data_IF_182987479399
#
_entry.id   IF_182987479399
#
_cell.length_a   1.000
_cell.length_b   1.000
_cell.length_c   1.000
_cell.angle_alpha   90.00
_cell.angle_beta   90.00
_cell.angle_gamma   90.00
#
_symmetry.space_group_name_H-M   'P 1'
#
loop_
_entity.id
_entity.type
_entity.pdbx_description
1 polymer ?
#
# COMPACT_ATOMS: atom_id res chain seq x y z
N UNK A 1 -11.47 44.77 7.38
CA UNK A 1 -9.96 44.31 7.22
C UNK A 1 -9.81 42.86 6.84
N UNK A 2 -9.62 42.92 5.80
CA UNK A 2 -9.77 41.02 5.29
C UNK A 2 -8.58 40.60 5.95
N UNK A 3 -8.96 39.29 6.30
CA UNK A 3 -8.18 37.89 6.20
C UNK A 3 -7.32 37.96 5.06
N UNK A 4 -6.34 37.99 5.14
CA UNK A 4 -5.39 37.56 4.38
C UNK A 4 -4.89 36.52 4.79
N UNK A 5 -5.47 35.22 4.47
CA UNK A 5 -5.51 33.59 4.46
C UNK A 5 -4.34 33.36 3.45
N UNK A 6 -2.84 33.32 4.13
CA UNK A 6 -1.50 33.58 3.20
C UNK A 6 -1.87 31.78 2.40
N UNK A 7 -2.44 31.69 1.46
CA UNK A 7 -2.20 30.19 0.67
C UNK A 7 -0.73 30.02 1.19
N UNK A 8 -0.96 28.48 2.56
CA UNK A 8 0.66 28.31 2.25
C UNK A 8 1.20 27.00 1.05
N UNK A 9 1.86 27.73 0.51
CA UNK A 9 2.77 27.20 -0.22
C UNK A 9 3.12 25.70 0.16
N UNK A 10 2.61 24.57 -1.03
CA UNK A 10 2.91 23.08 -0.96
C UNK A 10 4.10 23.21 -1.04
N UNK A 11 5.14 22.44 0.30
CA UNK A 11 6.23 22.44 0.76
C UNK A 11 6.16 20.83 0.18
N UNK A 12 7.12 20.54 -0.68
CA UNK A 12 7.27 18.66 -1.50
C UNK A 12 8.08 17.95 -0.33
N UNK A 13 7.30 16.82 -0.15
CA UNK A 13 7.83 15.99 0.54
C UNK A 13 9.51 15.24 0.90
N UNK A 14 10.26 16.04 -0.28
CA UNK A 14 11.84 15.84 0.32
C UNK A 14 11.90 17.25 0.32
N UNK A 15 11.72 18.08 0.86
CA UNK A 15 12.04 19.26 1.89
C UNK A 15 11.14 19.62 3.00
N UNK A 16 10.99 18.68 3.55
CA UNK A 16 10.23 18.46 4.84
C UNK A 16 11.41 17.51 5.37
N UNK A 17 11.95 18.52 7.11
CA UNK A 17 12.76 18.25 8.04
C UNK A 17 12.05 17.03 8.50
N UNK A 18 13.65 15.51 8.02
CA UNK A 18 12.95 14.01 8.85
C UNK A 18 12.95 14.40 10.52
N UNK A 19 11.90 14.10 10.35
CA UNK A 19 11.48 13.92 12.39
C UNK A 19 12.50 12.82 13.02
N UNK A 20 13.06 13.15 13.54
CA UNK A 20 14.84 12.25 13.76
C UNK A 20 13.96 11.60 15.26
N UNK A 21 12.69 12.71 16.10
CA UNK A 21 12.70 12.49 17.34
C UNK A 21 10.69 12.59 17.11
N UNK A 22 9.74 11.60 16.95
CA UNK A 22 8.55 11.15 16.53
C UNK A 22 7.93 11.57 17.94
N UNK A 23 8.27 11.83 19.07
CA UNK A 23 7.91 11.76 20.39
C UNK A 23 7.04 13.15 20.27
N UNK A 24 5.77 12.77 20.77
CA UNK A 24 4.66 13.62 20.59
C UNK A 24 3.75 14.31 19.50
N UNK A 25 4.42 13.53 18.58
CA UNK A 25 3.75 13.27 17.29
C UNK A 25 2.03 12.94 17.33
N UNK A 26 1.35 13.89 16.69
CA UNK A 26 0.20 13.47 16.36
C UNK A 26 0.06 12.87 15.23
N UNK A 27 -0.78 12.11 14.84
CA UNK A 27 -1.22 10.95 13.38
C UNK A 27 -2.47 11.30 13.62
N UNK A 28 -3.04 11.18 12.02
CA UNK A 28 -4.61 10.62 12.02
C UNK A 28 -4.36 9.05 11.45
N UNK A 29 -5.10 7.91 12.83
CA UNK A 29 -4.92 7.13 12.48
C UNK A 29 -6.28 6.42 12.76
N UNK A 30 -5.98 4.77 12.80
CA UNK A 30 -7.03 3.67 13.53
C UNK A 30 -6.27 3.14 14.21
N UNK A 31 -6.66 3.13 15.74
CA UNK A 31 -6.54 2.34 16.84
C UNK A 31 -7.38 1.13 17.79
N UNK A 32 -6.84 0.04 17.98
CA UNK A 32 -7.83 -1.04 18.71
C UNK A 32 -7.81 -0.47 19.66
N UNK A 33 -9.15 -0.23 20.52
CA UNK A 33 -9.19 0.11 22.32
C UNK A 33 -10.40 -0.61 22.38
N UNK A 34 -10.00 -2.05 23.22
CA UNK A 34 -10.99 -2.77 24.21
C UNK A 34 -11.48 -3.55 22.75
N UNK A 35 -11.10 -4.35 21.52
CA UNK A 35 -11.41 -4.78 20.70
C UNK A 35 -12.40 -3.70 19.10
N UNK A 36 -12.44 -2.80 19.36
CA UNK A 36 -12.94 -1.66 19.50
C UNK A 36 -12.05 -0.76 17.99
N UNK A 37 -12.33 -0.23 16.50
CA UNK A 37 -11.26 0.47 15.53
C UNK A 37 -11.82 1.68 15.83
N UNK A 38 -11.06 2.53 16.45
CA UNK A 38 -11.88 3.89 16.57
C UNK A 38 -10.36 5.08 15.39
N UNK A 39 -10.87 5.32 14.72
CA UNK A 39 -9.97 6.40 13.90
C UNK A 39 -10.23 8.11 14.85
N UNK A 40 -8.89 8.57 14.97
CA UNK A 40 -9.18 10.05 15.05
C UNK A 40 -7.61 10.12 15.35
N UNK A 41 -7.51 11.82 16.00
CA UNK A 41 -5.71 12.04 16.66
C UNK A 41 -5.09 10.93 17.18
N UNK A 42 -4.05 10.01 17.20
CA UNK A 42 -3.63 9.18 17.70
C UNK A 42 -2.18 9.82 18.33
N UNK A 43 -1.49 9.68 19.21
CA UNK A 43 -0.30 9.84 19.43
C UNK A 43 0.92 8.70 18.76
N UNK A 44 1.63 8.90 18.11
CA UNK A 44 2.97 8.47 17.68
C UNK A 44 3.24 7.39 18.25
N UNK A 45 3.73 7.82 19.58
CA UNK A 45 4.68 7.06 20.46
C UNK A 45 3.54 5.81 21.19
N UNK A 46 1.94 5.67 20.85
CA UNK A 46 1.35 4.70 21.52
C UNK A 46 0.87 3.58 19.98
N UNK A 47 1.39 3.93 19.10
CA UNK A 47 1.10 2.91 18.30
C UNK A 47 2.72 1.58 18.03
N UNK A 48 1.94 0.93 18.42
CA UNK A 48 3.10 -0.21 19.14
C UNK A 48 3.40 -1.22 17.76
N UNK A 49 2.24 -0.91 17.01
CA UNK A 49 3.14 -1.83 15.67
C UNK A 49 2.25 -0.63 14.49
N UNK A 50 2.49 0.26 13.74
CA UNK A 50 2.28 0.83 12.76
C UNK A 50 2.19 -0.04 11.53
N UNK A 51 1.38 -1.02 11.07
CA UNK A 51 0.78 -1.22 9.83
C UNK A 51 0.58 -0.62 8.84
N UNK A 52 1.40 0.10 7.76
CA UNK A 52 1.16 1.09 7.01
C UNK A 52 0.69 0.45 5.66
N UNK A 53 -0.84 0.60 5.65
CA UNK A 53 -1.18 -0.42 4.21
C UNK A 53 -0.54 0.87 3.07
N UNK A 54 -0.34 -0.43 2.12
CA UNK A 54 0.21 0.24 0.91
C UNK A 54 -1.07 -0.48 0.05
N UNK A 55 -1.10 0.69 -0.82
CA UNK A 55 -1.91 0.53 -2.27
C UNK A 55 -1.50 1.22 -3.54
N UNK A 56 -0.87 -0.01 -4.46
CA UNK A 56 -0.64 0.06 -5.34
C UNK A 56 -1.23 -0.19 -6.82
N UNK A 57 -1.37 0.59 -7.71
CA UNK A 57 -2.24 0.76 -8.95
C UNK A 57 -1.31 0.34 -10.21
N UNK A 58 -1.58 -0.75 -10.98
CA UNK A 58 -1.31 -1.12 -11.93
C UNK A 58 -1.52 -1.03 -13.55
N UNK A 59 -1.54 -0.64 -14.37
CA UNK A 59 -2.03 -1.16 -15.61
C UNK A 59 -0.96 -1.22 -15.93
N UNK A 60 -1.31 -2.67 -16.59
CA UNK A 60 -0.59 -3.82 -17.26
C UNK A 60 -1.26 -3.84 -18.70
N UNK A 61 0.02 -3.23 -19.61
CA UNK A 61 -0.20 -3.68 -21.23
C UNK A 61 0.61 -4.89 -21.69
N UNK A 62 1.26 -5.21 -21.14
CA UNK A 62 2.06 -6.63 -20.96
C UNK A 62 1.74 -7.34 -19.73
N UNK A 63 1.82 -9.12 -20.41
CA UNK A 63 1.60 -10.22 -19.46
C UNK A 63 2.18 -9.83 -18.04
N UNK A 64 3.55 -9.23 -18.33
CA UNK A 64 4.16 -9.19 -16.95
C UNK A 64 5.03 -7.68 -16.66
N UNK A 65 4.55 -7.89 -15.34
CA UNK A 65 5.70 -6.60 -14.96
C UNK A 65 6.74 -6.80 -13.27
N UNK A 66 7.84 -5.91 -13.85
CA UNK A 66 8.59 -6.22 -12.16
C UNK A 66 8.59 -4.71 -11.48
N UNK A 67 8.38 -5.03 -10.16
CA UNK A 67 8.50 -3.88 -9.51
C UNK A 67 9.58 -4.20 -8.32
N UNK A 68 10.46 -3.24 -8.07
CA UNK A 68 11.67 -3.26 -7.03
C UNK A 68 10.83 -2.78 -5.59
N UNK A 69 10.67 -3.17 -4.70
CA UNK A 69 10.09 -3.15 -3.36
C UNK A 69 11.07 -2.63 -1.98
N UNK A 70 10.84 -1.83 -1.49
CA UNK A 70 12.36 -1.49 -0.71
C UNK A 70 12.23 -1.41 0.73
N UNK A 71 10.73 -1.61 1.18
CA UNK A 71 10.43 -2.41 2.31
C UNK A 71 9.89 -3.58 2.47
N UNK A 72 10.03 -4.57 3.51
CA UNK A 72 8.76 -5.91 3.86
C UNK A 72 7.57 -5.54 4.04
N UNK A 73 6.67 -6.09 3.62
CA UNK A 73 5.15 -6.17 3.68
C UNK A 73 4.10 -7.23 2.93
N UNK A 74 3.43 -7.31 3.34
CA UNK A 74 2.25 -8.75 2.86
C UNK A 74 1.49 -8.42 2.01
N UNK A 75 1.31 -8.56 1.08
CA UNK A 75 0.12 -8.29 0.26
C UNK A 75 -1.25 -9.87 0.41
N UNK A 76 -2.19 -8.91 1.31
CA UNK A 76 -3.34 -9.69 1.24
C UNK A 76 -4.61 -9.75 0.81
N UNK A 77 -4.65 -8.12 -0.18
CA UNK A 77 -6.01 -8.25 -1.50
C UNK A 77 -5.00 -8.07 -2.41
N UNK A 78 -5.98 -8.30 -3.19
CA UNK A 78 -5.98 -7.73 -4.66
C UNK A 78 -7.28 -7.25 -5.23
N UNK A 79 -7.45 -6.55 -6.27
CA UNK A 79 -8.70 -6.24 -6.99
C UNK A 79 -8.48 -6.19 -8.46
N UNK A 80 -8.82 -6.84 -9.75
CA UNK A 80 -8.55 -7.18 -10.57
C UNK A 80 -9.83 -6.23 -11.80
N UNK A 81 -9.26 -6.22 -12.83
CA UNK A 81 -10.01 -6.03 -14.20
C UNK A 81 -9.18 -6.85 -15.23
N UNK A 82 -10.36 -7.62 -16.44
CA UNK A 82 -9.62 -8.34 -16.83
C UNK A 82 -8.43 -8.89 -16.75
N UNK A 83 -8.41 -9.41 -15.51
CA UNK A 83 -7.30 -10.81 -15.01
C UNK A 83 -8.08 -11.98 -14.69
N UNK A 84 -7.56 -12.83 -15.39
CA UNK A 84 -8.15 -14.62 -14.74
C UNK A 84 -7.51 -15.10 -13.95
N UNK A 85 -5.92 -15.28 -13.74
CA UNK A 85 -4.93 -15.36 -12.80
C UNK A 85 -3.78 -14.70 -12.91
N UNK A 86 -3.29 -14.62 -11.67
CA UNK A 86 -2.04 -13.62 -11.05
C UNK A 86 -0.91 -14.43 -10.89
N UNK A 87 0.32 -14.29 -10.78
CA UNK A 87 1.26 -15.31 -10.64
C UNK A 87 2.23 -13.98 -9.73
N UNK A 88 2.60 -14.09 -8.17
CA UNK A 88 3.17 -13.14 -8.20
C UNK A 88 4.64 -14.04 -6.92
N UNK A 89 5.77 -13.98 -7.88
CA UNK A 89 6.73 -14.67 -7.84
C UNK A 89 6.86 -15.79 -8.29
N UNK A 90 6.99 -17.05 -7.43
CA UNK A 90 6.17 -18.37 -7.66
C UNK A 90 5.06 -18.72 -7.53
N UNK A 91 4.02 -17.78 -7.04
CA UNK A 91 2.78 -18.68 -6.65
C UNK A 91 1.89 -17.82 -7.28
N UNK A 92 0.41 -19.29 -7.97
CA UNK A 92 -0.28 -18.69 -9.28
C UNK A 92 -1.47 -18.20 -8.10
N UNK A 93 -2.60 -17.21 -8.11
CA UNK A 93 -3.61 -16.84 -7.72
C UNK A 93 -4.83 -17.02 -8.59
N UNK A 94 -5.93 -17.76 -8.13
CA UNK A 94 -7.11 -17.65 -9.37
C UNK A 94 -8.19 -16.99 -8.42
N UNK A 95 -9.46 -16.44 -8.82
CA UNK A 95 -11.04 -16.34 -8.62
C UNK A 95 -10.24 -14.74 -7.39
N UNK A 96 -9.54 -14.21 -8.21
CA UNK A 96 -9.08 -12.88 -7.10
C UNK A 96 -10.19 -11.97 -6.79
N UNK A 97 -11.18 -11.83 -7.31
CA UNK A 97 -12.07 -10.65 -6.16
C UNK A 97 -12.43 -11.68 -5.31
N UNK A 98 -11.93 -12.11 -4.87
CA UNK A 98 -12.51 -13.14 -3.42
C UNK A 98 -11.54 -14.13 -2.18
N UNK A 99 -10.20 -13.61 -2.68
CA UNK A 99 -9.66 -13.99 -2.25
C UNK A 99 -8.66 -13.02 -1.20
N UNK A 100 -8.36 -13.59 0.21
CA UNK A 100 -7.44 -13.74 0.85
C UNK A 100 -5.98 -13.94 0.59
N UNK A 101 -4.93 -12.84 0.57
CA UNK A 101 -3.58 -13.17 0.44
C UNK A 101 -2.89 -13.55 1.12
N UNK A 102 -1.89 -14.27 1.40
CA UNK A 102 -0.76 -13.84 2.53
C UNK A 102 0.31 -14.08 1.64
N UNK A 103 0.32 -12.62 1.33
CA UNK A 103 1.76 -13.26 0.26
C UNK A 103 3.03 -12.36 0.68
N UNK A 104 3.71 -12.86 1.26
CA UNK A 104 4.70 -12.41 2.18
C UNK A 104 6.23 -11.68 1.00
N UNK A 105 6.51 -10.64 0.99
CA UNK A 105 7.61 -9.91 0.38
C UNK A 105 8.66 -9.35 0.80
N UNK A 106 9.89 -9.49 0.99
CA UNK A 106 11.14 -9.50 0.93
C UNK A 106 11.55 -8.43 1.04
N UNK A 107 12.11 -7.32 1.87
CA UNK A 107 12.77 -6.22 1.43
C UNK A 107 13.54 -6.06 0.74
N UNK A 108 13.99 -4.95 -0.17
CA UNK A 108 14.85 -4.94 -1.44
C UNK A 108 14.67 -5.96 -2.23
N UNK A 109 13.83 -6.30 -2.23
CA UNK A 109 13.49 -7.50 -3.42
C UNK A 109 12.64 -7.43 -4.73
N UNK A 110 12.87 -7.76 -5.91
CA UNK A 110 12.46 -7.44 -7.32
C UNK A 110 11.32 -8.59 -7.25
N UNK A 111 9.99 -7.82 -7.56
CA UNK A 111 8.83 -8.94 -7.37
C UNK A 111 8.18 -8.94 -9.13
N UNK A 112 8.49 -10.04 -9.47
CA UNK A 112 7.53 -10.40 -10.87
C UNK A 112 5.85 -10.09 -10.69
N UNK A 113 5.13 -9.40 -11.49
CA UNK A 113 3.89 -10.66 -11.22
C UNK A 113 3.63 -10.44 -12.87
N UNK A 114 2.79 -11.42 -13.25
CA UNK A 114 2.64 -12.22 -14.32
C UNK A 114 0.90 -12.42 -14.23
N UNK A 115 0.16 -12.17 -15.11
CA UNK A 115 -1.20 -12.10 -15.79
C UNK A 115 -1.76 -13.37 -16.89
N UNK A 116 -2.32 -13.92 -15.85
CA UNK A 116 -3.37 -14.50 -17.39
C UNK A 116 -4.65 -13.09 -17.99
N UNK A 117 -4.35 -12.77 -19.09
CA UNK A 117 -5.67 -11.91 -19.32
C UNK A 117 -7.38 -12.88 -19.03
N UNK A 118 -8.39 -12.12 -18.80
CA UNK A 118 -9.49 -12.61 -18.81
C UNK A 118 -10.56 -13.07 -20.51
N UNK A 119 -9.95 -11.42 -21.25
CA UNK A 119 -10.48 -11.25 -22.49
C UNK A 119 -9.38 -11.10 -23.19
N UNK A 120 -9.58 -11.14 -24.97
CA UNK A 120 -8.51 -10.32 -25.70
C UNK A 120 -7.94 -9.20 -25.57
N UNK A 121 -9.15 -8.42 -24.76
CA UNK A 121 -8.61 -6.77 -24.69
C UNK A 121 -6.85 -6.74 -23.98
N UNK A 122 -6.22 -6.03 -24.70
CA UNK A 122 -4.62 -6.15 -24.46
C UNK A 122 -4.18 -5.13 -23.07
N UNK A 123 -5.22 -4.68 -22.33
CA UNK A 123 -5.22 -3.68 -20.87
C UNK A 123 -5.72 -4.54 -19.72
N UNK A 124 -4.65 -5.11 -18.89
CA UNK A 124 -5.38 -5.49 -17.57
C UNK A 124 -4.81 -4.69 -16.36
N UNK A 125 -5.52 -4.46 -15.42
CA UNK A 125 -5.70 -3.64 -14.01
C UNK A 125 -5.20 -4.51 -13.07
N UNK A 126 -4.40 -4.13 -12.45
CA UNK A 126 -4.07 -4.59 -11.22
C UNK A 126 -4.10 -3.32 -9.69
N UNK A 127 -5.27 -3.89 -8.69
CA UNK A 127 -5.41 -2.49 -7.19
C UNK A 127 -4.49 -3.94 -6.42
N UNK A 128 -3.36 -3.53 -5.97
CA UNK A 128 -2.35 -4.25 -4.76
C UNK A 128 -2.71 -3.65 -3.72
N UNK A 129 -3.32 -4.22 -2.83
CA UNK A 129 -3.50 -4.11 -1.11
C UNK A 129 -2.20 -4.71 -0.07
N UNK A 130 -1.24 -3.91 0.27
CA UNK A 130 -0.41 -4.75 1.46
C UNK A 130 -0.49 -4.19 1.97
N UNK A 131 0.63 -4.56 3.28
CA UNK A 131 0.61 -4.16 4.90
C UNK A 131 2.32 -4.25 4.88
N UNK A 132 2.39 -2.83 5.43
CA UNK A 132 4.37 -2.59 5.17
C UNK A 132 4.46 -2.56 6.66
N UNK A 133 5.12 -3.39 7.08
CA UNK A 133 6.09 -3.39 8.65
C UNK A 133 6.71 -2.37 8.90
N UNK A 134 6.85 -1.29 9.78
CA UNK A 134 7.79 -0.34 10.01
C UNK A 134 8.74 -1.10 11.29
N UNK A 135 10.10 -1.56 10.88
CA UNK A 135 11.37 -1.66 11.77
C UNK A 135 11.38 -0.66 12.50
#
# INVERSE_FOLDING_TARGET
MANETRKLDPVGLSELDIITEPRGFYIFGSIEENGEMKSGRCLFDKLEKLQLERRISLTMETKEVEMFIGEEMTIYKVETDNVASLTIGDETFTNLNNIQLDKKIEKRSKVKFTIEPLTSDPTAYLFIYAKAELL
#
